data_IF_471834118530
#
_entry.id   IF_471834118530
#
_cell.length_a   1.000
_cell.length_b   1.000
_cell.length_c   1.000
_cell.angle_alpha   90.00
_cell.angle_beta   90.00
_cell.angle_gamma   90.00
#
_symmetry.space_group_name_H-M   'P 1'
#
loop_
_entity.id
_entity.type
_entity.pdbx_description
1 polymer ?
#
# COMPACT_ATOMS: atom_id res chain seq x y z
N UNK A 1 0.42 -18.72 2.59
CA UNK A 1 0.26 -17.74 3.02
C UNK A 1 -1.00 -16.69 2.85
N UNK A 2 -2.11 -16.33 3.64
CA UNK A 2 -3.30 -16.05 3.03
C UNK A 2 -3.04 -14.51 3.06
N UNK A 3 -3.57 -13.63 2.27
CA UNK A 3 -4.27 -11.45 2.12
C UNK A 3 -5.82 -12.24 2.51
N UNK A 4 -6.20 -11.25 2.98
CA UNK A 4 -7.44 -10.92 3.63
C UNK A 4 -7.89 -9.59 3.86
N UNK A 5 -9.00 -9.08 3.84
CA UNK A 5 -9.16 -7.67 4.48
C UNK A 5 -8.92 -7.96 6.10
N UNK A 6 -8.61 -6.27 6.42
CA UNK A 6 -8.00 -5.73 7.88
C UNK A 6 -8.87 -4.46 7.73
N UNK A 7 -9.30 -4.55 8.80
CA UNK A 7 -10.05 -3.13 9.38
C UNK A 7 -8.67 -2.22 9.74
N UNK A 8 -9.17 -0.73 9.55
CA UNK A 8 -7.65 0.19 9.75
C UNK A 8 -7.07 0.16 10.86
N UNK A 9 -7.89 -0.27 12.29
CA UNK A 9 -7.51 0.01 13.68
C UNK A 9 -6.26 -0.99 13.60
N UNK A 10 -6.21 -2.28 13.25
CA UNK A 10 -5.52 -3.48 12.80
C UNK A 10 -4.28 -3.18 11.95
N UNK A 11 -4.72 -2.01 10.52
CA UNK A 11 -3.45 -2.27 9.94
C UNK A 11 -2.78 -0.25 10.62
N UNK A 12 -3.30 0.26 10.84
CA UNK A 12 -2.68 0.77 12.21
C UNK A 12 -1.53 0.73 13.34
N UNK A 13 -2.15 -0.54 13.95
CA UNK A 13 -1.37 -0.88 15.46
C UNK A 13 -0.10 -1.69 14.60
N UNK A 14 -0.27 -2.64 13.33
CA UNK A 14 0.12 -3.08 12.33
C UNK A 14 2.19 -2.55 12.31
N UNK A 15 1.50 -0.90 12.07
CA UNK A 15 2.46 0.06 11.33
C UNK A 15 3.40 0.92 12.57
N UNK A 16 2.73 0.70 13.56
CA UNK A 16 2.95 1.06 14.92
C UNK A 16 3.68 0.35 15.68
N UNK A 17 3.67 -1.18 15.39
CA UNK A 17 4.44 -2.32 15.71
C UNK A 17 5.52 -2.79 14.77
N UNK A 18 5.44 -2.85 14.00
CA UNK A 18 7.03 -2.60 12.44
C UNK A 18 7.59 -1.41 12.44
N UNK A 19 7.51 -0.51 13.22
CA UNK A 19 7.76 1.08 13.20
C UNK A 19 8.27 1.83 11.71
N UNK A 20 6.95 0.97 11.31
CA UNK A 20 7.06 1.92 9.62
C UNK A 20 7.76 3.32 9.53
N UNK A 21 7.36 4.34 10.59
CA UNK A 21 7.88 5.33 9.98
C UNK A 21 8.74 5.73 11.18
N UNK A 22 10.20 6.43 10.74
CA UNK A 22 11.01 6.70 11.35
C UNK A 22 11.14 7.43 12.53
N UNK A 23 10.71 8.47 12.50
CA UNK A 23 10.00 9.57 13.75
C UNK A 23 8.79 9.44 14.36
N UNK A 24 8.63 9.26 15.39
CA UNK A 24 7.75 8.14 16.70
C UNK A 24 6.45 9.88 16.63
N UNK A 25 6.87 11.04 16.17
CA UNK A 25 5.91 12.52 16.03
C UNK A 25 5.32 12.14 14.85
N UNK A 26 6.45 12.14 13.82
CA UNK A 26 6.27 12.08 12.55
C UNK A 26 5.60 10.90 11.54
N UNK A 27 5.18 9.66 12.94
CA UNK A 27 4.74 8.54 12.81
C UNK A 27 2.85 8.80 13.09
N UNK A 28 2.68 9.64 14.01
CA UNK A 28 1.31 9.87 14.53
C UNK A 28 0.69 10.82 13.48
N UNK A 29 1.70 12.02 12.88
CA UNK A 29 1.23 12.73 11.60
C UNK A 29 0.43 12.21 10.21
N UNK A 30 1.70 11.06 10.02
CA UNK A 30 1.58 10.42 9.16
C UNK A 30 0.31 9.41 8.45
N UNK A 31 0.20 8.62 9.94
CA UNK A 31 -0.71 7.95 10.00
C UNK A 31 -2.33 8.44 10.36
N UNK A 32 -2.36 9.76 10.61
CA UNK A 32 -3.25 10.48 10.76
C UNK A 32 -3.80 11.02 8.79
N UNK A 33 -2.87 11.44 8.54
CA UNK A 33 -2.82 11.82 6.92
C UNK A 33 -2.94 10.53 6.31
N UNK A 34 -2.41 9.63 6.56
CA UNK A 34 -2.74 8.36 5.79
C UNK A 34 -4.44 7.67 5.41
N UNK A 35 -4.18 7.90 6.92
CA UNK A 35 -6.35 7.12 7.53
C UNK A 35 -7.20 7.98 7.21
N UNK A 36 -6.48 9.51 7.67
CA UNK A 36 -7.34 11.06 7.47
C UNK A 36 -9.20 10.76 7.50
N UNK A 37 -9.58 11.61 7.39
CA UNK A 37 -11.21 12.28 7.51
C UNK A 37 -11.56 11.24 6.38
N UNK A 38 -10.92 10.68 5.36
CA UNK A 38 -11.83 9.51 4.60
C UNK A 38 -12.66 8.99 4.74
N UNK A 39 -12.71 8.60 5.68
CA UNK A 39 -12.99 7.16 6.46
C UNK A 39 -14.66 7.27 6.61
N UNK A 40 -15.20 8.49 6.78
CA UNK A 40 -16.52 8.47 7.41
C UNK A 40 -17.36 9.04 6.46
N UNK A 41 -17.26 9.86 5.08
CA UNK A 41 -17.70 10.92 4.24
C UNK A 41 -18.94 9.83 3.40
N UNK A 42 -19.90 9.98 2.86
CA UNK A 42 -20.44 9.64 1.46
C UNK A 42 -19.61 9.71 0.15
N UNK A 43 -18.90 10.63 0.39
CA UNK A 43 -18.19 11.27 -0.92
C UNK A 43 -16.67 10.79 -0.67
N UNK A 44 -16.22 9.97 0.55
CA UNK A 44 -14.92 9.74 0.82
C UNK A 44 -14.61 8.70 -0.56
N UNK A 45 -12.91 8.21 -1.14
CA UNK A 45 -12.80 7.22 -1.64
C UNK A 45 -12.96 6.37 -1.49
N UNK A 46 -13.57 5.18 -1.94
CA UNK A 46 -13.32 3.95 -1.63
C UNK A 46 -11.80 3.35 -1.19
N UNK A 47 -11.62 2.93 0.13
CA UNK A 47 -10.61 2.24 0.35
C UNK A 47 -10.80 0.93 1.48
N UNK A 48 -9.70 0.40 1.42
CA UNK A 48 -9.65 -1.14 1.68
C UNK A 48 -7.97 -1.38 2.20
N UNK A 49 -8.39 -1.89 3.53
CA UNK A 49 -6.61 -2.11 3.90
C UNK A 49 -6.65 -4.10 3.81
N UNK A 50 -5.60 -4.33 3.52
CA UNK A 50 -5.02 -5.94 3.32
C UNK A 50 -4.26 -6.12 4.48
N UNK A 51 -3.92 -7.41 4.84
CA UNK A 51 -3.32 -7.43 5.43
C UNK A 51 -2.78 -9.32 5.11
N UNK A 52 -1.55 -9.41 5.22
CA UNK A 52 -0.53 -11.04 4.65
C UNK A 52 -0.53 -11.42 6.16
N UNK A 53 -1.03 -13.08 5.71
CA UNK A 53 -1.12 -13.57 7.23
C UNK A 53 -0.04 -14.79 7.02
N UNK A 54 0.59 -15.08 7.80
CA UNK A 54 1.57 -16.42 7.76
C UNK A 54 0.61 -17.01 8.64
N UNK A 55 -0.25 -18.21 8.45
CA UNK A 55 -0.88 -18.94 9.90
C UNK A 55 -1.59 -17.33 10.64
N UNK A 56 -1.50 -17.53 11.80
CA UNK A 56 -2.36 -16.70 12.27
C UNK A 56 -1.92 -15.26 12.41
N UNK A 57 0.19 -14.96 12.14
CA UNK A 57 0.66 -13.86 12.05
C UNK A 57 0.34 -12.68 11.11
N UNK A 58 0.00 -11.74 11.46
CA UNK A 58 0.35 -10.35 10.31
C UNK A 58 1.76 -10.08 10.09
N UNK A 59 2.08 -10.26 8.91
CA UNK A 59 3.42 -10.42 8.34
C UNK A 59 3.67 -9.18 7.55
N UNK A 60 2.30 -8.64 6.92
CA UNK A 60 2.35 -7.51 5.68
C UNK A 60 1.41 -6.54 5.85
N UNK A 61 1.13 -5.77 5.20
CA UNK A 61 0.07 -4.83 5.17
C UNK A 61 0.23 -3.66 4.56
N UNK A 62 -1.01 -3.21 3.62
CA UNK A 62 -1.13 -2.39 2.94
C UNK A 62 -2.33 -1.53 2.51
N UNK A 63 -2.94 -0.36 1.99
CA UNK A 63 -4.20 -0.32 1.80
C UNK A 63 -4.42 0.22 0.26
N UNK A 64 -5.42 -0.06 -0.26
CA UNK A 64 -5.81 0.45 -1.47
C UNK A 64 -7.15 1.73 -1.59
N UNK A 65 -6.96 2.74 -2.82
CA UNK A 65 -7.69 3.83 -2.25
C UNK A 65 -8.35 3.80 -3.90
N UNK A 66 -9.14 4.19 -4.20
CA UNK A 66 -10.10 4.44 -5.04
C UNK A 66 -9.41 5.79 -5.79
N UNK A 67 -8.82 6.33 -6.27
CA UNK A 67 -7.84 7.92 -6.65
C UNK A 67 -9.00 8.34 -7.49
N UNK A 68 -9.50 7.50 -8.58
CA UNK A 68 -10.19 8.51 -9.68
C UNK A 68 -11.21 7.14 -10.50
N UNK A 69 -11.72 7.41 -11.53
CA UNK A 69 -12.06 6.90 -12.29
C UNK A 69 -11.45 5.72 -12.83
N UNK A 70 -9.77 6.15 -13.11
CA UNK A 70 -9.32 4.51 -13.59
C UNK A 70 -8.12 4.54 -12.48
N UNK A 71 -7.66 5.21 -11.32
CA UNK A 71 -6.81 4.74 -11.00
C UNK A 71 -6.61 4.15 -9.57
N UNK A 72 -6.40 3.36 -8.97
CA UNK A 72 -5.95 2.56 -7.44
C UNK A 72 -4.85 3.27 -6.92
N UNK A 73 -4.64 3.97 -6.15
CA UNK A 73 -3.30 4.38 -5.04
C UNK A 73 -3.45 2.74 -4.46
N UNK A 74 -2.06 2.23 -3.67
CA UNK A 74 -1.49 1.18 -3.12
C UNK A 74 -0.66 2.35 -2.04
N UNK A 75 -1.11 2.49 -0.76
CA UNK A 75 -0.01 3.25 0.31
C UNK A 75 0.41 2.08 1.70
N UNK A 76 1.42 2.70 2.07
CA UNK A 76 1.81 2.34 3.02
C UNK A 76 2.18 0.53 3.12
N UNK A 77 2.31 -0.28 2.15
CA UNK A 77 3.31 -1.24 1.92
C UNK A 77 4.49 -1.39 2.61
N UNK A 78 3.89 -2.34 3.36
CA UNK A 78 4.72 -3.05 4.55
C UNK A 78 4.86 -4.30 4.76
N UNK A 79 6.33 -5.28 4.49
CA UNK A 79 6.43 -6.54 5.18
C UNK A 79 7.32 -6.65 6.45
N UNK A 80 6.77 -7.26 7.53
CA UNK A 80 8.06 -7.48 8.28
C UNK A 80 9.80 -7.81 7.52
N UNK A 81 10.50 -7.12 8.49
CA UNK A 81 11.75 -7.56 7.95
C UNK A 81 12.19 -9.42 7.96
N UNK A 82 11.73 -9.57 8.68
CA UNK A 82 12.36 -11.58 8.01
C UNK A 82 11.37 -12.05 7.73
N UNK A 83 10.55 -11.51 6.78
CA UNK A 83 9.96 -11.59 5.33
C UNK A 83 10.21 -11.19 4.21
N UNK A 84 10.95 -10.71 4.03
CA UNK A 84 11.51 -9.73 3.15
C UNK A 84 12.60 -10.63 2.20
N UNK A 85 12.53 -9.83 1.14
CA UNK A 85 13.41 -10.99 -0.14
C UNK A 85 12.61 -12.29 -0.60
N UNK A 86 11.24 -12.30 -0.20
CA UNK A 86 10.59 -13.84 -0.79
C UNK A 86 9.22 -12.72 -1.88
N UNK A 87 9.87 -11.62 -1.99
CA UNK A 87 8.64 -10.92 -3.33
C UNK A 87 7.03 -10.92 -2.49
N UNK A 88 7.11 -11.14 -1.25
CA UNK A 88 5.80 -10.94 -0.67
C UNK A 88 5.58 -9.17 -0.56
N UNK A 89 5.80 -8.39 -0.82
CA UNK A 89 5.04 -6.98 -1.03
C UNK A 89 4.45 -6.99 -2.82
N UNK A 90 4.76 -7.61 -3.04
CA UNK A 90 3.99 -8.25 -4.33
C UNK A 90 2.62 -9.14 -4.28
N UNK A 91 3.15 -10.34 -3.96
CA UNK A 91 1.92 -11.20 -3.88
C UNK A 91 0.96 -10.57 -3.03
N UNK A 92 1.68 -9.44 -2.17
CA UNK A 92 0.28 -8.96 -1.09
C UNK A 92 -0.56 -8.12 -1.95
N UNK A 93 0.11 -6.90 -3.18
CA UNK A 93 -0.61 -6.46 -3.84
C UNK A 93 -1.30 -6.80 -4.92
N UNK A 94 -0.74 -8.01 -5.29
CA UNK A 94 -1.32 -8.34 -6.35
C UNK A 94 -2.68 -9.57 -6.01
N UNK A 95 -2.70 -9.74 -5.01
CA UNK A 95 -3.71 -10.50 -4.14
C UNK A 95 -4.93 -9.78 -4.07
N UNK A 96 -4.11 -8.92 -2.90
CA UNK A 96 -5.94 -7.59 -3.03
C UNK A 96 -6.43 -7.53 -4.11
N UNK A 97 -5.44 -6.85 -5.20
CA UNK A 97 -5.99 -6.69 -6.45
C UNK A 97 -7.21 -7.66 -7.13
N UNK A 98 -6.55 -9.02 -7.17
CA UNK A 98 -7.55 -9.86 -7.87
C UNK A 98 -8.96 -10.26 -7.15
N UNK A 99 -8.61 -9.70 -5.78
CA UNK A 99 -9.67 -9.92 -4.80
C UNK A 99 -10.90 -8.83 -4.90
N UNK A 100 -10.67 -7.74 -5.06
CA UNK A 100 -11.53 -6.66 -5.37
C UNK A 100 -11.58 -5.91 -5.90
N UNK A 101 -10.32 -5.27 -6.98
CA UNK A 101 -10.23 -4.85 -7.99
C UNK A 101 -10.12 -4.80 -9.20
N UNK A 102 -9.98 -5.92 -9.88
CA UNK A 102 -10.19 -6.65 -11.37
C UNK A 102 -11.31 -5.72 -12.34
N UNK A 103 -11.09 -4.66 -13.25
CA UNK A 103 -11.78 -3.98 -14.00
C UNK A 103 -11.08 -2.50 -13.45
N UNK A 104 -10.65 -2.15 -11.80
CA UNK A 104 -10.73 -0.86 -11.33
C UNK A 104 -9.87 0.21 -12.41
N UNK A 105 -9.12 -0.16 -13.30
CA UNK A 105 -8.04 0.59 -14.00
C UNK A 105 -6.51 0.10 -13.64
N UNK A 106 -6.02 1.15 -13.02
CA UNK A 106 -4.42 0.77 -13.45
C UNK A 106 -4.01 1.35 -11.64
N UNK A 107 -3.09 0.46 -11.17
CA UNK A 107 -2.48 0.49 -10.00
C UNK A 107 -1.06 1.50 -9.97
N UNK A 108 -1.13 2.53 -9.11
CA UNK A 108 -0.10 4.09 -8.77
C UNK A 108 0.71 3.52 -7.09
N UNK A 109 1.61 3.95 -7.29
CA UNK A 109 2.29 4.39 -5.91
C UNK A 109 3.00 5.48 -5.81
N UNK A 110 3.76 5.78 -4.74
CA UNK A 110 4.90 6.38 -4.49
C UNK A 110 5.58 5.66 -3.92
N UNK A 111 7.01 5.25 -4.41
CA UNK A 111 8.17 4.29 -4.32
C UNK A 111 9.30 5.36 -4.12
N UNK A 112 10.43 5.14 -2.65
CA UNK A 112 11.08 5.80 -2.84
C UNK A 112 12.37 5.13 -3.30
N UNK A 113 13.19 5.61 -3.56
CA UNK A 113 14.75 5.56 -4.83
C UNK A 113 15.31 4.44 -4.19
N UNK A 114 14.90 3.86 -3.22
CA UNK A 114 15.37 2.55 -3.00
C UNK A 114 14.94 1.64 -2.99
N UNK A 115 13.38 1.68 -3.84
CA UNK A 115 12.62 0.42 -4.08
C UNK A 115 12.14 0.48 -5.65
N UNK A 116 13.26 1.74 -5.90
CA UNK A 116 12.69 1.95 -7.91
C UNK A 116 12.56 0.51 -8.40
N UNK A 117 14.01 -0.30 -8.34
CA UNK A 117 14.40 -1.85 -8.66
C UNK A 117 13.25 -2.40 -8.67
N UNK A 118 12.88 -2.51 -7.35
CA UNK A 118 11.34 -3.42 -7.16
C UNK A 118 10.41 -2.87 -7.78
N UNK A 119 9.73 -1.79 -8.27
CA UNK A 119 8.87 -1.61 -9.07
C UNK A 119 9.05 -1.76 -10.45
N UNK A 120 10.15 -1.34 -10.92
CA UNK A 120 10.63 -1.87 -11.76
C UNK A 120 10.29 -3.52 -12.54
N UNK A 121 11.00 -4.10 -11.73
CA UNK A 121 10.97 -5.46 -12.09
C UNK A 121 9.58 -6.37 -11.35
N UNK A 122 8.76 -5.41 -11.17
CA UNK A 122 7.48 -5.67 -11.08
C UNK A 122 6.21 -4.96 -12.55
N UNK A 123 7.02 -4.55 -13.32
CA UNK A 123 6.55 -3.31 -14.52
C UNK A 123 5.86 -2.16 -14.49
N UNK A 124 6.02 -2.07 -12.91
CA UNK A 124 5.96 -0.50 -13.09
C UNK A 124 6.34 0.29 -14.03
N UNK A 125 6.03 1.35 -14.18
CA UNK A 125 6.51 2.73 -15.48
C UNK A 125 6.47 3.99 -14.27
N UNK A 126 7.52 4.46 -14.45
CA UNK A 126 7.89 5.39 -13.83
C UNK A 126 6.71 6.99 -14.41
N UNK A 127 6.31 7.81 -13.59
CA UNK A 127 5.44 8.80 -14.18
C UNK A 127 6.44 9.94 -13.87
N UNK A 128 6.92 10.71 -15.33
CA UNK A 128 7.75 11.66 -15.18
C UNK A 128 7.64 12.90 -14.76
N UNK A 129 6.06 13.28 -14.35
CA UNK A 129 6.06 14.77 -14.37
C UNK A 129 5.83 14.82 -12.19
N UNK A 130 5.58 13.47 -11.63
CA UNK A 130 5.31 13.74 -10.25
C UNK A 130 6.62 12.96 -9.33
N UNK A 131 7.13 13.86 -8.54
CA UNK A 131 8.41 14.00 -8.16
C UNK A 131 8.05 15.06 -6.82
N UNK A 132 8.22 14.00 -5.71
CA UNK A 132 8.35 14.36 -4.25
C UNK A 132 9.49 13.97 -3.77
N UNK A 133 10.02 15.15 -2.86
CA UNK A 133 11.63 15.13 -2.38
C UNK A 133 12.04 13.59 -2.49
N UNK A 134 11.79 12.66 -2.05
CA UNK A 134 12.79 11.17 -2.01
C UNK A 134 11.20 10.36 -2.42
N UNK A 135 10.33 10.72 -3.08
CA UNK A 135 9.58 9.59 -3.92
C UNK A 135 9.13 9.47 -5.22
N UNK A 136 9.20 8.82 -6.09
CA UNK A 136 9.10 7.92 -7.62
C UNK A 136 7.11 7.62 -7.83
N UNK A 137 6.72 8.48 -8.57
CA UNK A 137 5.20 8.30 -8.99
C UNK A 137 5.41 6.53 -9.94
N UNK A 138 5.04 6.23 -9.26
CA UNK A 138 5.02 4.86 -10.65
C UNK A 138 3.79 4.37 -10.82
N UNK A 139 3.27 3.77 -11.88
CA UNK A 139 2.04 2.96 -12.46
C UNK A 139 2.31 1.68 -13.07
N UNK A 140 1.10 0.93 -13.08
CA UNK A 140 1.07 -0.39 -13.24
C UNK A 140 -0.33 -0.69 -14.17
N UNK A 141 -0.66 -1.28 -15.37
CA UNK A 141 -1.71 -1.59 -15.95
C UNK A 141 -1.96 -2.82 -15.29
N UNK A 142 -3.29 -2.87 -14.27
CA UNK A 142 -3.75 -4.51 -14.07
C UNK A 142 -4.85 -5.00 -14.84
N UNK A 143 -4.77 -5.94 -15.12
CA UNK A 143 -5.52 -6.91 -15.54
C UNK A 143 -6.78 -7.39 -14.84
#
# INVERSE_FOLDING_TARGET
MVVKQINFDTLKNYWIEVDHFKDPNKKIVEIIKTLGPHTTKETDPIRIAYGLYDTDVLVGATQLVKWSAELVRYRTLNVRKEYRGKDLGWYLLESAWNKDWIGQGKLFGWVRDTHYDWAIKHNFTELDSIWTNDHIGMIKVML
#
